data_IF_606477328351
#
_entry.id   IF_606477328351
#
_cell.length_a   1.000
_cell.length_b   1.000
_cell.length_c   1.000
_cell.angle_alpha   90.00
_cell.angle_beta   90.00
_cell.angle_gamma   90.00
#
_symmetry.space_group_name_H-M   'P 1'
#
loop_
_entity.id
_entity.type
_entity.pdbx_description
1 polymer ?
#
# COMPACT_ATOMS: atom_id res chain seq x y z
N UNK A 1 -9.98 14.37 -5.86
CA UNK A 1 -8.42 13.90 -5.74
C UNK A 1 -7.37 14.57 -5.17
N UNK A 2 -6.68 15.62 -6.15
CA UNK A 2 -5.73 15.96 -6.17
C UNK A 2 -6.15 17.24 -4.80
N UNK A 3 -7.25 17.93 -4.50
CA UNK A 3 -7.59 18.74 -3.41
C UNK A 3 -6.88 18.40 -2.58
N UNK A 4 -7.31 17.17 -1.97
CA UNK A 4 -7.32 16.09 -0.97
C UNK A 4 -6.09 16.09 -0.51
N UNK A 5 -5.68 15.85 -1.34
CA UNK A 5 -3.80 15.35 -1.22
C UNK A 5 -2.86 16.54 -1.21
N UNK A 6 -2.90 17.60 -1.54
CA UNK A 6 -2.61 19.05 -1.37
C UNK A 6 -2.94 19.21 -0.06
N UNK A 7 -4.45 19.21 0.43
CA UNK A 7 -4.98 19.45 1.82
C UNK A 7 -3.71 18.72 2.27
N UNK A 8 -3.74 17.39 2.71
CA UNK A 8 -3.53 16.69 3.55
C UNK A 8 -2.40 15.89 3.26
N UNK A 9 -1.86 15.38 2.12
CA UNK A 9 -0.93 14.76 2.50
C UNK A 9 0.56 15.10 1.82
N UNK A 10 0.49 16.37 1.01
CA UNK A 10 1.81 16.97 0.29
C UNK A 10 2.92 17.69 1.50
N UNK A 11 2.54 17.83 2.60
CA UNK A 11 3.26 18.04 3.87
C UNK A 11 4.03 16.57 3.82
N UNK A 12 4.15 15.56 3.86
CA UNK A 12 4.59 14.43 4.43
C UNK A 12 5.33 13.96 2.92
N UNK A 13 4.27 13.39 1.72
CA UNK A 13 4.77 13.14 0.38
C UNK A 13 5.10 13.80 -0.69
N UNK A 14 4.96 15.08 -0.47
CA UNK A 14 5.22 16.07 -1.24
C UNK A 14 4.73 16.21 -2.82
N UNK A 15 5.02 17.30 -3.20
CA UNK A 15 3.77 18.05 -4.07
C UNK A 15 3.89 16.80 -5.62
N UNK A 16 5.08 16.03 -5.55
CA UNK A 16 5.04 15.29 -6.44
C UNK A 16 4.90 13.92 -6.09
N UNK A 17 5.01 13.63 -4.98
CA UNK A 17 4.77 12.27 -4.42
C UNK A 17 5.79 11.50 -4.04
N UNK A 18 7.03 12.09 -4.08
CA UNK A 18 8.29 11.07 -4.17
C UNK A 18 8.65 11.40 -2.41
N UNK A 19 7.54 11.69 -1.80
CA UNK A 19 8.05 11.17 0.32
C UNK A 19 9.03 12.39 0.36
N UNK A 20 9.19 13.63 -0.52
CA UNK A 20 10.42 14.70 0.07
C UNK A 20 9.13 15.99 0.70
N UNK A 21 8.26 15.96 1.22
CA UNK A 21 7.49 16.83 1.67
C UNK A 21 8.43 17.19 2.80
N UNK A 22 7.61 18.73 2.81
CA UNK A 22 8.68 19.85 4.20
C UNK A 22 8.46 18.81 5.39
N UNK A 23 7.92 18.28 6.03
CA UNK A 23 7.70 17.22 7.29
C UNK A 23 8.70 15.94 7.15
N UNK A 24 9.05 15.27 5.76
CA UNK A 24 9.53 14.06 5.75
C UNK A 24 11.11 14.04 6.27
N UNK A 25 11.90 15.59 6.24
CA UNK A 25 13.04 15.46 6.67
C UNK A 25 13.21 15.33 8.33
N UNK A 26 12.03 15.60 9.41
CA UNK A 26 12.18 15.10 10.56
C UNK A 26 11.79 14.15 10.96
N UNK A 27 11.08 13.28 9.99
CA UNK A 27 10.41 11.75 10.38
C UNK A 27 11.35 10.89 10.60
N UNK A 28 11.64 10.13 11.53
CA UNK A 28 11.85 8.70 11.54
C UNK A 28 11.93 7.77 10.79
N UNK A 29 10.15 7.73 10.44
CA UNK A 29 9.97 6.51 9.36
C UNK A 29 9.42 7.65 8.29
N UNK A 30 10.65 7.40 7.05
CA UNK A 30 10.14 7.97 6.06
C UNK A 30 9.06 7.98 5.25
N UNK A 31 7.79 9.26 4.82
CA UNK A 31 7.20 8.56 3.51
C UNK A 31 7.19 8.10 2.68
N UNK A 32 6.31 6.82 2.36
CA UNK A 32 5.85 6.13 1.20
C UNK A 32 6.71 7.12 -0.44
N UNK A 33 7.42 7.51 -1.28
CA UNK A 33 7.70 7.54 -2.62
C UNK A 33 6.76 6.61 -3.17
N UNK A 34 5.27 7.47 -3.63
CA UNK A 34 3.95 7.20 -4.35
C UNK A 34 4.56 6.68 -5.81
N UNK A 35 5.82 7.54 -6.60
CA UNK A 35 6.07 7.00 -7.32
C UNK A 35 6.72 6.15 -7.98
N UNK A 36 7.24 5.34 -6.98
CA UNK A 36 7.89 3.88 -7.14
C UNK A 36 6.83 2.48 -7.51
N UNK A 37 5.24 3.18 -7.16
CA UNK A 37 4.97 1.79 -6.78
C UNK A 37 4.26 0.90 -6.27
N UNK A 38 5.29 1.11 -5.09
CA UNK A 38 5.55 0.09 -4.24
C UNK A 38 5.16 0.43 -2.82
N UNK A 39 4.04 -0.92 -2.73
CA UNK A 39 3.67 -0.49 -1.19
C UNK A 39 4.00 -1.58 -0.39
N UNK A 40 3.81 -1.55 0.89
CA UNK A 40 4.33 -2.49 1.96
C UNK A 40 2.93 -3.35 2.30
N UNK A 41 2.06 -2.33 2.71
CA UNK A 41 0.59 -2.59 3.30
C UNK A 41 -0.45 -3.18 2.53
N UNK A 42 -0.27 -4.47 1.58
CA UNK A 42 -1.14 -4.96 0.66
C UNK A 42 -1.66 -6.05 0.86
N UNK A 43 -2.80 -6.67 0.17
CA UNK A 43 -3.28 -7.50 0.56
C UNK A 43 -2.80 -8.64 -0.95
N UNK A 44 -1.96 -7.82 -1.74
CA UNK A 44 -1.32 -8.46 -3.09
C UNK A 44 -0.61 -9.25 -3.03
N UNK A 45 0.04 -9.78 -4.30
CA UNK A 45 1.57 -10.51 -4.30
C UNK A 45 2.66 -9.64 -4.03
N UNK A 46 3.92 -10.02 -3.72
CA UNK A 46 5.13 -9.76 -4.05
C UNK A 46 5.42 -8.82 -5.30
N UNK A 47 5.81 -7.73 -5.44
CA UNK A 47 5.97 -6.41 -6.59
C UNK A 47 4.40 -6.64 -7.77
N UNK A 48 3.24 -6.78 -6.78
CA UNK A 48 2.41 -6.31 -7.65
C UNK A 48 1.78 -5.46 -6.69
N UNK A 49 1.04 -4.03 -7.67
CA UNK A 49 0.31 -3.60 -7.19
C UNK A 49 -0.30 -3.91 -5.93
N UNK A 50 -0.87 -2.67 -5.46
CA UNK A 50 -1.80 -2.85 -4.03
C UNK A 50 -3.38 -2.72 -5.00
N UNK A 51 -4.49 -3.12 -4.23
CA UNK A 51 -5.68 -2.75 -5.00
C UNK A 51 -6.26 -1.63 -3.80
N UNK A 52 -7.58 -1.20 -4.98
CA UNK A 52 -8.12 0.53 -4.02
C UNK A 52 -8.13 0.21 -2.77
N UNK A 53 -8.77 -0.95 -2.17
CA UNK A 53 -9.12 -0.81 -0.84
C UNK A 53 -7.96 -1.37 0.00
N UNK A 54 -6.70 -1.67 -0.74
CA UNK A 54 -5.45 -1.60 0.64
C UNK A 54 -5.21 -0.28 0.66
N UNK A 55 -4.99 0.73 -0.59
CA UNK A 55 -4.67 2.25 -0.48
C UNK A 55 -5.44 2.96 0.59
N UNK A 56 -7.18 2.54 0.39
CA UNK A 56 -8.34 3.23 1.28
C UNK A 56 -8.06 2.73 2.67
N UNK A 57 -7.77 1.41 3.06
CA UNK A 57 -7.33 1.30 4.22
C UNK A 57 -6.51 1.61 4.82
N UNK A 58 -5.32 1.50 4.21
CA UNK A 58 -4.22 2.82 4.71
C UNK A 58 -4.06 4.21 4.80
N UNK A 59 -5.06 4.83 4.01
CA UNK A 59 -5.50 6.69 4.18
C UNK A 59 -6.32 6.59 5.43
N UNK A 60 -7.55 5.53 5.17
CA UNK A 60 -8.30 5.43 6.62
C UNK A 60 -7.80 5.47 7.71
N UNK A 61 -7.08 4.33 8.14
CA UNK A 61 -6.56 3.82 9.76
C UNK A 61 -5.26 4.56 9.70
N UNK A 62 -4.81 5.00 8.93
CA UNK A 62 -3.58 5.32 9.25
C UNK A 62 -2.06 4.55 9.06
N UNK A 63 -0.89 4.85 9.72
CA UNK A 63 0.07 3.57 9.73
C UNK A 63 1.26 3.75 11.03
N UNK A 64 0.24 3.01 12.07
CA UNK A 64 0.99 3.04 13.66
C UNK A 64 2.11 1.85 13.14
N UNK A 65 3.42 2.20 13.59
CA UNK A 65 3.77 3.43 14.54
C UNK A 65 4.40 4.21 13.86
N UNK A 66 4.20 4.79 11.90
CA UNK A 66 4.75 5.63 11.80
C UNK A 66 3.70 6.98 11.90
N UNK A 67 4.15 8.29 11.66
CA UNK A 67 3.43 9.17 11.53
C UNK A 67 2.76 9.50 10.37
N UNK A 68 2.07 8.96 9.78
CA UNK A 68 1.05 8.86 8.84
C UNK A 68 -0.30 8.46 9.42
N UNK A 69 -1.21 9.54 10.11
CA UNK A 69 -2.37 9.87 10.76
C UNK A 69 -3.73 8.67 9.74
N UNK A 70 -4.78 8.40 10.95
CA UNK A 70 -5.98 8.26 10.28
C UNK A 70 -6.79 9.58 9.72
N UNK A 71 -7.09 9.01 8.42
CA UNK A 71 -7.95 10.01 7.63
C UNK A 71 -9.76 9.34 7.66
N UNK A 72 -9.88 8.84 8.66
CA UNK A 72 -11.12 8.70 9.03
C UNK A 72 -12.69 9.42 8.85
N UNK A 73 -11.79 10.96 8.84
CA UNK A 73 -12.46 12.23 9.12
C UNK A 73 -13.05 12.50 7.54
N UNK A 74 -12.25 12.20 6.58
CA UNK A 74 -12.34 12.47 5.04
C UNK A 74 -13.50 11.18 4.55
N UNK A 75 -14.39 12.07 3.70
CA UNK A 75 -15.41 11.47 3.27
C UNK A 75 -14.98 10.03 2.50
N UNK A 76 -16.09 9.13 2.16
CA UNK A 76 -15.68 8.28 1.13
C UNK A 76 -15.54 8.39 -0.17
N UNK A 77 -15.70 9.10 -0.82
CA UNK A 77 -16.21 9.70 -2.06
C UNK A 77 -14.62 10.71 -2.53
N UNK A 78 -14.29 10.99 -1.14
CA UNK A 78 -13.21 11.99 -1.13
C UNK A 78 -11.95 11.36 -1.64
N UNK A 79 -12.01 10.13 -0.51
CA UNK A 79 -10.57 8.72 -0.87
C UNK A 79 -10.89 8.27 -1.43
N UNK A 80 -11.86 7.91 -2.13
CA UNK A 80 -11.77 6.99 -3.56
C UNK A 80 -11.16 8.20 -4.58
N UNK A 81 -11.52 9.22 -4.76
CA UNK A 81 -11.02 10.25 -5.57
C UNK A 81 -9.60 10.81 -5.39
N UNK A 82 -8.77 10.45 -3.75
CA UNK A 82 -7.85 10.25 -3.55
C UNK A 82 -6.95 9.21 -4.07
N UNK A 83 -7.87 8.18 -3.67
CA UNK A 83 -6.57 6.87 -4.30
C UNK A 83 -6.55 6.96 -5.78
N UNK A 84 -7.37 7.63 -6.53
CA UNK A 84 -7.17 7.35 -8.13
C UNK A 84 -6.47 8.34 -8.48
N UNK A 85 -6.15 9.71 -7.54
CA UNK A 85 -5.22 10.51 -8.02
C UNK A 85 -3.59 10.09 -7.57
N UNK A 86 -3.51 8.80 -6.36
CA UNK A 86 -2.17 8.82 -6.17
C UNK A 86 -1.71 7.94 -6.95
N UNK A 87 -3.06 7.21 -7.97
CA UNK A 87 -2.44 6.00 -9.10
C UNK A 87 -1.92 7.06 -10.07
N UNK A 88 -2.11 7.86 -10.28
CA UNK A 88 -1.55 8.97 -11.54
C UNK A 88 -0.11 9.12 -10.90
N UNK A 89 0.48 8.93 -9.64
CA UNK A 89 1.40 9.30 -9.24
C UNK A 89 2.47 8.69 -10.01
N UNK A 90 2.65 7.46 -10.20
CA UNK A 90 3.03 6.08 -11.11
C UNK A 90 2.55 5.76 -12.25
N UNK A 91 3.67 5.73 -12.85
CA UNK A 91 3.46 5.36 -14.32
C UNK A 91 3.07 3.41 -14.70
N UNK A 92 3.60 2.98 -13.16
CA UNK A 92 3.26 1.31 -13.22
C UNK A 92 1.89 0.72 -13.18
N UNK A 93 0.83 2.03 -12.87
CA UNK A 93 -0.82 1.58 -13.13
C UNK A 93 -0.93 1.28 -14.32
N UNK A 94 -0.16 2.09 -15.54
CA UNK A 94 -0.74 1.92 -16.75
C UNK A 94 -0.09 0.35 -17.12
N UNK A 95 0.78 -0.45 -16.70
CA UNK A 95 1.48 -1.14 -17.13
C UNK A 95 1.08 -2.85 -16.02
N UNK A 96 1.03 -2.30 -15.04
CA UNK A 96 0.64 -3.26 -14.18
C UNK A 96 -0.31 -3.46 -13.49
N UNK A 97 -1.04 -4.64 -13.11
CA UNK A 97 -2.33 -4.61 -12.54
C UNK A 97 -1.95 -5.75 -10.92
N UNK A 98 -3.37 -5.10 -10.48
CA UNK A 98 -3.59 -5.82 -8.53
C UNK A 98 -3.55 -7.08 -8.89
N UNK A 99 -2.82 -8.08 -8.36
CA UNK A 99 -3.12 -9.48 -8.72
C UNK A 99 -3.06 -10.17 -7.02
N UNK A 100 -4.64 -10.92 -6.99
CA UNK A 100 -4.42 -11.23 -5.48
C UNK A 100 -3.99 -12.55 -5.84
N UNK A 101 -3.17 -13.66 -4.84
CA UNK A 101 -2.84 -15.08 -5.18
C UNK A 101 -3.99 -15.78 -4.58
N UNK A 102 -4.59 -16.49 -5.88
CA UNK A 102 -5.02 -17.94 -5.18
C UNK A 102 -4.29 -19.18 -4.87
N UNK A 103 -3.61 -19.00 -4.14
CA UNK A 103 -3.04 -20.48 -3.55
C UNK A 103 -3.99 -21.54 -3.16
N UNK A 104 -4.42 -22.23 -4.30
CA UNK A 104 -4.05 -23.79 -3.23
C UNK A 104 -2.93 -24.31 -3.08
N UNK A 105 -3.22 -24.59 -1.70
CA UNK A 105 -1.87 -25.04 -0.75
C UNK A 105 -1.41 -26.15 -1.45
N UNK A 106 -0.30 -26.46 -2.24
CA UNK A 106 0.39 -27.70 -2.31
C UNK A 106 0.53 -28.83 -1.23
N UNK A 107 0.02 -29.42 -0.72
CA UNK A 107 0.41 -30.17 0.10
C UNK A 107 1.57 -31.02 -0.12
N UNK A 108 3.35 -30.59 0.20
CA UNK A 108 3.86 -32.16 -0.23
C UNK A 108 3.64 -33.69 -0.14
N UNK A 109 3.77 -34.11 -1.18
CA UNK A 109 3.56 -35.67 -1.30
C UNK A 109 3.84 -36.25 0.06
N UNK A 110 5.09 -35.88 0.57
CA UNK A 110 5.73 -36.24 1.69
C UNK A 110 4.63 -36.46 3.43
N UNK A 111 3.60 -35.24 3.33
CA UNK A 111 2.80 -35.19 4.37
C UNK A 111 1.83 -36.04 4.84
N UNK A 112 1.99 -36.59 5.87
CA UNK A 112 0.83 -37.73 6.71
C UNK A 112 1.55 -39.01 5.75
N UNK A 113 2.97 -38.90 5.39
CA UNK A 113 3.09 -40.33 4.57
C UNK A 113 4.38 -41.03 6.27
N UNK A 114 4.53 -42.50 5.78
CA UNK A 114 4.90 -43.30 6.88
C UNK A 114 6.64 -43.08 6.98
N UNK A 115 6.91 -41.85 5.62
CA UNK A 115 8.33 -41.59 5.67
C UNK A 115 8.33 -40.41 6.56
N UNK A 116 7.46 -39.40 6.27
CA UNK A 116 7.04 -38.18 7.17
C UNK A 116 7.02 -38.39 8.81
N UNK A 117 6.34 -39.40 9.03
CA UNK A 117 6.32 -39.99 10.85
C UNK A 117 7.46 -40.75 10.84
N UNK A 118 8.63 -41.39 10.34
CA UNK A 118 9.18 -41.93 11.07
C UNK A 118 10.95 -41.04 11.06
N UNK A 119 10.43 -40.03 10.46
CA UNK A 119 11.86 -38.56 10.86
C UNK A 119 11.01 -37.80 11.74
N UNK A 120 10.25 -37.94 12.56
CA UNK A 120 10.04 -36.50 13.28
C UNK A 120 9.76 -37.09 15.02
#
# INVERSE_FOLDING_TARGET
GKLVYDKYCVGCHGVKGDGKGAAAVNLLIKPRDLTQGLFKFKSTLAGSLPTDDDLKNSITNGLSPSSMPSFKFVPEDEKDDLVAYIKTLSPKWNIKTATKEFLKPTIPDLVGTKASIATG
#
